data_IF_462711944226
#
_entry.id   IF_462711944226
#
_cell.length_a   1.000
_cell.length_b   1.000
_cell.length_c   1.000
_cell.angle_alpha   90.00
_cell.angle_beta   90.00
_cell.angle_gamma   90.00
#
_symmetry.space_group_name_H-M   'P 1'
#
loop_
_entity.id
_entity.type
_entity.pdbx_description
1 polymer ?
#
# COMPACT_ATOMS: atom_id res chain seq x y z
N UNK A 1 -0.97 -2.64 58.12
CA UNK A 1 -0.49 -1.57 56.95
C UNK A 1 -0.58 -2.65 55.89
N UNK A 2 -2.33 -2.78 54.93
CA UNK A 2 -2.12 -3.37 53.95
C UNK A 2 -1.76 -2.51 52.97
N UNK A 3 -1.00 -2.84 51.96
CA UNK A 3 -0.39 -2.35 50.69
C UNK A 3 -1.96 -2.14 49.51
N UNK A 4 -2.55 -1.74 49.49
CA UNK A 4 -3.50 -1.77 48.49
C UNK A 4 -3.52 -0.69 47.46
N UNK A 5 -2.37 -0.89 46.83
CA UNK A 5 -2.30 0.24 45.38
C UNK A 5 -2.63 -0.58 44.67
N UNK A 6 -4.13 -0.61 44.16
CA UNK A 6 -4.80 -0.77 42.93
C UNK A 6 -3.83 -0.58 41.38
N UNK A 7 -3.31 0.54 41.49
CA UNK A 7 -2.35 0.26 40.77
C UNK A 7 -0.97 -0.77 40.22
N UNK A 8 -0.98 -1.48 41.00
CA UNK A 8 0.25 -2.56 41.02
C UNK A 8 -0.73 -3.72 40.99
N UNK A 9 -1.98 -3.93 40.81
CA UNK A 9 -2.70 -5.21 40.53
C UNK A 9 -2.70 -5.06 38.75
N UNK A 10 -2.33 -6.14 38.16
CA UNK A 10 -2.27 -6.61 36.80
C UNK A 10 -3.38 -6.45 36.17
N UNK A 11 -4.48 -6.49 36.53
CA UNK A 11 -5.77 -6.18 35.76
C UNK A 11 -5.70 -4.90 35.72
N UNK A 12 -5.00 -4.24 36.23
CA UNK A 12 -5.85 -2.35 36.28
C UNK A 12 -4.16 -1.80 35.95
N UNK A 13 -2.98 -2.40 35.17
CA UNK A 13 -2.20 -2.42 34.12
C UNK A 13 -2.52 -2.85 32.69
N UNK A 14 -3.46 -3.67 32.80
CA UNK A 14 -3.40 -4.31 31.84
C UNK A 14 -4.29 -3.62 30.90
N UNK A 15 -5.53 -3.18 31.58
CA UNK A 15 -6.21 -2.56 31.46
C UNK A 15 -5.99 -0.96 30.63
N UNK A 16 -5.11 0.06 31.50
CA UNK A 16 -4.07 1.11 31.25
C UNK A 16 -3.66 1.15 30.00
N UNK A 17 -2.53 -0.44 29.54
CA UNK A 17 -1.91 -0.31 28.91
C UNK A 17 -2.90 -0.67 27.51
N UNK A 18 -4.05 -1.10 27.64
CA UNK A 18 -4.90 -1.19 26.18
C UNK A 18 -5.78 -0.32 26.33
N UNK A 19 -5.81 0.69 27.29
CA UNK A 19 -6.97 2.20 26.56
C UNK A 19 -5.59 2.96 26.02
N UNK A 20 -4.03 2.89 26.34
CA UNK A 20 -3.30 3.99 25.31
C UNK A 20 -2.85 3.13 24.51
N UNK A 21 -2.95 1.94 24.13
CA UNK A 21 -2.68 1.06 22.88
C UNK A 21 -3.64 1.06 22.08
N UNK A 22 -5.42 1.00 22.45
CA UNK A 22 -6.67 1.12 21.74
C UNK A 22 -6.30 2.26 20.94
N UNK A 23 -6.20 3.89 21.08
CA UNK A 23 -5.58 4.92 20.57
C UNK A 23 -4.63 5.02 19.35
N UNK A 24 -3.76 4.28 19.81
CA UNK A 24 -2.52 4.44 19.00
C UNK A 24 -2.78 3.20 17.31
N UNK A 25 -4.05 2.30 18.39
CA UNK A 25 -4.09 1.27 17.01
C UNK A 25 -5.44 2.08 15.87
N UNK A 26 -5.95 2.68 16.25
CA UNK A 26 -7.01 3.51 15.46
C UNK A 26 -6.11 4.79 14.77
N UNK A 27 -5.20 5.19 15.24
CA UNK A 27 -4.83 6.19 14.63
C UNK A 27 -3.29 5.48 13.89
N UNK A 28 -3.08 4.49 14.09
CA UNK A 28 -2.07 3.99 13.24
C UNK A 28 -2.61 3.13 12.00
N UNK A 29 -3.96 2.81 12.11
CA UNK A 29 -5.09 1.85 11.60
C UNK A 29 -4.82 2.08 9.76
N UNK A 30 -4.50 0.56 9.47
CA UNK A 30 -3.79 1.30 7.35
C UNK A 30 -5.29 1.29 7.47
N UNK A 31 -6.31 0.56 7.82
CA UNK A 31 -7.73 0.82 6.90
C UNK A 31 -8.05 2.25 6.65
N UNK A 32 -7.59 3.03 7.54
CA UNK A 32 -7.50 4.53 6.91
C UNK A 32 -7.61 5.34 5.91
N UNK A 33 -6.25 4.57 5.82
CA UNK A 33 -5.58 4.87 4.20
C UNK A 33 -5.74 3.71 3.17
N UNK A 34 -6.23 2.87 2.86
CA UNK A 34 -6.15 2.02 2.25
C UNK A 34 -7.19 0.88 2.50
N UNK A 35 -7.61 0.63 1.47
CA UNK A 35 -8.62 -0.32 1.82
C UNK A 35 -8.37 -2.02 1.26
N UNK A 36 -8.20 -3.36 1.91
CA UNK A 36 -7.51 -4.88 1.71
C UNK A 36 -8.05 -4.83 0.25
N UNK A 37 -8.81 -4.93 -0.82
CA UNK A 37 -9.07 -5.03 -2.30
C UNK A 37 -8.89 -3.75 -2.12
N UNK A 38 -7.85 -3.32 -2.97
CA UNK A 38 -7.48 -2.01 -4.06
C UNK A 38 -8.15 -2.27 -5.49
N UNK A 39 -8.77 -1.56 -5.60
CA UNK A 39 -9.17 -0.98 -7.20
C UNK A 39 -8.88 0.18 -7.75
N UNK A 40 -8.96 0.33 -9.17
CA UNK A 40 -8.57 1.24 -9.69
C UNK A 40 -9.92 2.22 -10.38
N UNK A 41 -10.10 3.17 -10.00
CA UNK A 41 -10.84 3.99 -10.79
C UNK A 41 -11.04 4.47 -12.48
N UNK A 42 -12.11 3.61 -12.62
CA UNK A 42 -11.81 4.17 -14.63
C UNK A 42 -12.22 5.52 -15.04
N UNK A 43 -13.33 6.18 -14.57
CA UNK A 43 -13.84 7.95 -14.90
C UNK A 43 -13.95 8.69 -13.30
N UNK A 44 -13.94 9.78 -13.96
CA UNK A 44 -14.18 10.69 -12.75
C UNK A 44 -13.28 11.33 -11.84
N UNK A 45 -11.92 10.58 -11.64
CA UNK A 45 -10.94 10.97 -10.43
C UNK A 45 -9.30 11.44 -11.55
N UNK A 46 -9.49 12.77 -11.20
CA UNK A 46 -8.37 13.14 -11.78
C UNK A 46 -7.06 13.02 -10.94
N UNK A 47 -5.90 12.09 -10.85
CA UNK A 47 -5.06 11.80 -10.31
C UNK A 47 -5.20 10.63 -9.48
N UNK A 48 -5.85 9.57 -9.92
CA UNK A 48 -5.74 7.84 -9.61
C UNK A 48 -4.45 7.13 -10.26
N UNK A 49 -4.35 5.76 -9.77
CA UNK A 49 -3.33 5.44 -9.74
C UNK A 49 -3.56 4.35 -10.95
N UNK A 50 -2.73 5.24 -12.25
CA UNK A 50 -3.08 4.73 -13.64
C UNK A 50 -1.86 3.58 -13.75
N UNK A 51 -0.94 3.29 -13.07
CA UNK A 51 -0.37 2.20 -13.11
C UNK A 51 -0.23 1.23 -12.46
N UNK A 52 0.55 0.10 -12.66
CA UNK A 52 0.58 -1.34 -11.98
C UNK A 52 1.47 -0.61 -10.50
N UNK A 53 0.63 -1.23 -9.29
CA UNK A 53 1.52 -1.00 -7.99
C UNK A 53 2.69 -1.95 -8.08
N UNK A 54 3.49 -2.64 -6.88
CA UNK A 54 4.00 -3.29 -6.41
C UNK A 54 2.90 -4.79 -5.97
N UNK A 55 3.45 -6.04 -5.86
CA UNK A 55 2.41 -7.02 -5.26
C UNK A 55 3.22 -6.99 -3.67
N UNK A 56 4.51 -6.30 -3.50
CA UNK A 56 4.58 -5.85 -1.91
C UNK A 56 4.24 -5.07 -1.41
N UNK A 57 4.81 -4.58 -0.20
CA UNK A 57 4.51 -3.71 0.87
C UNK A 57 5.36 -2.72 -0.06
N UNK A 58 4.53 -1.59 -0.14
CA UNK A 58 4.50 -0.04 -1.29
C UNK A 58 5.52 0.89 0.09
N UNK A 59 5.11 0.76 1.05
CA UNK A 59 6.23 1.33 2.21
C UNK A 59 7.34 1.51 2.33
N UNK A 60 7.61 -0.17 2.64
CA UNK A 60 8.60 -0.77 2.51
C UNK A 60 9.68 -0.98 1.21
N UNK A 61 9.34 -0.84 0.10
CA UNK A 61 10.13 -0.61 -1.11
C UNK A 61 10.33 1.10 -0.86
N UNK A 62 9.47 1.68 -1.11
CA UNK A 62 9.91 2.93 -1.01
C UNK A 62 11.08 3.66 0.08
N UNK A 63 11.00 2.93 1.63
CA UNK A 63 11.80 2.82 2.18
C UNK A 63 13.53 2.39 1.82
N UNK A 64 13.51 1.53 1.09
CA UNK A 64 14.30 0.59 0.54
C UNK A 64 15.15 1.76 -0.64
N UNK A 65 14.52 2.27 -1.75
CA UNK A 65 14.79 3.25 -2.20
C UNK A 65 15.61 4.47 -1.93
N UNK A 66 14.64 4.88 -0.77
CA UNK A 66 15.48 5.65 0.05
C UNK A 66 16.86 5.64 0.75
N UNK A 67 16.92 4.31 1.01
CA UNK A 67 18.20 3.43 1.54
C UNK A 67 18.46 3.74 2.91
N UNK A 68 17.10 3.30 3.47
CA UNK A 68 17.10 3.48 5.39
C UNK A 68 17.09 2.27 5.72
N UNK A 69 16.41 1.02 5.09
CA UNK A 69 16.28 -0.10 5.20
C UNK A 69 17.84 -0.96 5.19
N UNK A 70 18.75 -0.24 4.74
CA UNK A 70 20.06 -1.02 5.22
C UNK A 70 20.92 -0.37 6.05
N UNK A 71 21.96 -1.05 6.30
CA UNK A 71 22.87 -0.94 7.63
C UNK A 71 23.87 -0.05 6.70
N UNK A 72 24.21 1.14 7.49
CA UNK A 72 25.25 1.89 7.02
C UNK A 72 26.68 1.83 7.70
N UNK A 73 26.80 1.04 6.67
CA UNK A 73 28.13 0.50 6.47
C UNK A 73 29.21 0.28 5.33
N UNK A 74 30.09 0.37 4.68
CA UNK A 74 31.03 -0.14 3.73
C UNK A 74 30.94 -1.11 3.25
N UNK A 75 30.66 -2.18 4.53
CA UNK A 75 30.81 -3.94 3.43
C UNK A 75 29.78 -3.91 2.28
N UNK A 76 30.38 -4.60 1.36
CA UNK A 76 29.37 -4.54 0.23
C UNK A 76 28.32 -5.25 0.34
N UNK A 77 28.22 -6.14 1.31
CA UNK A 77 27.15 -7.04 1.57
C UNK A 77 25.93 -6.30 2.17
N UNK A 78 26.20 -5.44 2.56
CA UNK A 78 25.16 -4.17 3.02
C UNK A 78 24.06 -2.78 1.99
N UNK A 79 25.00 -3.46 1.07
CA UNK A 79 24.84 -2.09 0.04
C UNK A 79 23.80 -2.84 -1.06
N UNK A 80 23.18 -1.72 -1.69
CA UNK A 80 22.25 -1.85 -2.49
C UNK A 80 22.64 -2.97 -3.66
N UNK A 81 22.34 -4.50 -4.01
CA UNK A 81 22.76 -5.08 -5.50
C UNK A 81 21.57 -5.42 -5.73
N UNK A 82 21.50 -4.73 -7.30
CA UNK A 82 20.26 -5.19 -8.29
C UNK A 82 19.97 -6.30 -9.07
N UNK A 83 18.98 -6.84 -8.84
CA UNK A 83 18.21 -8.00 -8.74
C UNK A 83 18.56 -8.70 -10.10
N UNK A 84 18.77 -9.50 -11.00
CA UNK A 84 19.06 -9.70 -12.54
C UNK A 84 18.24 -9.69 -12.67
N UNK A 85 16.95 -10.30 -12.54
CA UNK A 85 15.58 -10.71 -12.79
C UNK A 85 14.93 -11.62 -11.59
N UNK A 86 13.29 -10.75 -11.79
CA UNK A 86 12.58 -11.33 -11.15
C UNK A 86 12.28 -11.08 -9.46
N UNK A 87 11.55 -10.26 -9.36
CA UNK A 87 10.81 -9.94 -8.16
C UNK A 87 11.14 -10.12 -6.99
N UNK A 88 11.93 -9.90 -6.34
CA UNK A 88 12.21 -10.01 -4.77
C UNK A 88 13.63 -9.30 -4.19
N UNK A 89 13.55 -8.03 -3.34
CA UNK A 89 14.26 -7.50 -2.91
C UNK A 89 14.35 -8.08 -1.66
N UNK A 90 15.71 -7.89 -1.29
CA UNK A 90 16.36 -8.71 -0.26
C UNK A 90 17.29 -7.73 0.55
N UNK A 91 16.97 -7.17 2.13
CA UNK A 91 17.28 -6.16 2.85
C UNK A 91 17.72 -6.38 4.33
N UNK A 92 18.25 -5.39 5.17
CA UNK A 92 18.72 -6.31 6.20
C UNK A 92 17.96 -6.46 7.43
N UNK A 93 17.05 -4.89 7.43
CA UNK A 93 15.81 -4.59 8.66
C UNK A 93 14.28 -5.22 8.06
N UNK A 94 14.20 -5.45 7.36
CA UNK A 94 12.94 -5.78 6.39
C UNK A 94 12.82 -6.97 5.82
N UNK A 95 11.56 -7.91 5.71
CA UNK A 95 11.00 -9.15 4.77
C UNK A 95 11.64 -8.46 3.29
N UNK A 96 11.78 -9.85 2.30
CA UNK A 96 11.77 -9.60 1.08
C UNK A 96 10.59 -9.03 0.33
N UNK A 97 10.74 -7.71 -0.58
CA UNK A 97 10.15 -7.09 -0.88
C UNK A 97 9.84 -7.79 -2.66
N UNK A 98 8.19 -8.14 -2.70
CA UNK A 98 8.34 -8.17 -3.88
C UNK A 98 8.06 -7.66 -4.69
N UNK A 99 8.40 -7.07 -5.86
CA UNK A 99 8.80 -5.84 -6.73
C UNK A 99 7.85 -6.47 -8.58
N UNK A 100 6.98 -8.02 -8.49
CA UNK A 100 6.18 -7.83 -9.49
C UNK A 100 5.21 -6.96 -9.73
N UNK A 101 4.81 -6.54 -11.08
CA UNK A 101 3.67 -5.51 -11.25
C UNK A 101 2.64 -6.26 -10.78
N UNK A 102 1.29 -5.84 -10.00
CA UNK A 102 0.44 -6.02 -9.50
C UNK A 102 -0.47 -4.92 -10.04
N UNK A 103 -1.40 -5.10 -11.69
CA UNK A 103 -2.21 -4.16 -12.15
C UNK A 103 -4.14 -4.26 -11.32
N UNK A 104 -4.50 -3.46 -10.63
CA UNK A 104 -5.05 -3.10 -9.77
C UNK A 104 -6.55 -3.72 -10.85
N UNK A 105 -7.55 -4.33 -10.22
CA UNK A 105 -9.06 -4.24 -11.44
C UNK A 105 -9.43 -3.39 -11.53
N UNK A 106 -10.37 -3.16 -11.89
CA UNK A 106 -11.61 -1.77 -13.03
C UNK A 106 -12.40 -1.78 -11.81
N UNK A 107 -12.83 -0.78 -11.25
CA UNK A 107 -13.79 -0.49 -9.87
C UNK A 107 -14.87 0.92 -10.28
N UNK A 108 -15.59 1.06 -9.67
CA UNK A 108 -16.48 2.63 -9.71
C UNK A 108 -17.38 2.63 -8.51
N UNK A 109 -16.53 3.92 -8.25
CA UNK A 109 -17.85 3.91 -6.75
C UNK A 109 -19.01 5.04 -7.27
N UNK A 110 -18.49 5.92 -8.41
CA UNK A 110 -19.31 7.07 -8.59
C UNK A 110 -19.94 6.14 -10.53
N UNK A 111 -21.36 6.20 -10.65
CA UNK A 111 -22.50 5.82 -11.28
C UNK A 111 -22.10 6.82 -12.55
N UNK A 112 -21.54 6.22 -13.35
CA UNK A 112 -22.28 7.34 -14.62
C UNK A 112 -23.14 7.38 -15.67
N UNK A 113 -23.26 7.70 -16.48
CA UNK A 113 -24.22 7.13 -17.34
C UNK A 113 -23.62 6.81 -18.67
N UNK A 114 -24.37 5.78 -19.26
CA UNK A 114 -24.16 5.30 -20.21
C UNK A 114 -24.18 6.46 -21.51
N UNK A 115 -22.54 6.50 -22.01
CA UNK A 115 -22.93 7.32 -23.19
C UNK A 115 -23.01 6.23 -24.67
N UNK A 116 -24.28 6.96 -25.43
CA UNK A 116 -24.69 6.02 -26.15
C UNK A 116 -23.47 5.86 -27.25
N UNK A 117 -22.90 4.80 -27.95
CA UNK A 117 -22.29 4.63 -28.86
C UNK A 117 -22.56 5.85 -30.23
N UNK A 118 -21.47 6.39 -30.87
CA UNK A 118 -21.79 6.58 -32.21
C UNK A 118 -22.44 5.90 -32.83
N UNK A 119 -23.15 6.78 -33.90
CA UNK A 119 -23.73 5.88 -35.16
C UNK A 119 -22.99 5.13 -35.94
N UNK A 120 -23.33 4.19 -36.37
CA UNK A 120 -22.10 3.61 -37.88
C UNK A 120 -21.82 4.89 -39.02
N UNK A 121 -19.94 5.41 -39.30
CA UNK A 121 -20.37 6.41 -40.16
C UNK A 121 -20.29 5.50 -41.19
N UNK A 122 -21.14 6.21 -42.55
CA UNK A 122 -21.06 6.19 -43.76
C UNK A 122 -20.50 6.30 -44.25
N UNK A 123 -19.22 5.40 -44.67
CA UNK A 123 -18.03 5.41 -46.06
C UNK A 123 -18.73 5.08 -47.24
N UNK A 124 -19.07 6.00 -47.39
CA UNK A 124 -19.57 6.77 -48.74
C UNK A 124 -18.20 6.26 -49.65
N UNK A 125 -17.98 5.59 -50.30
CA UNK A 125 -16.47 5.83 -51.47
C UNK A 125 -16.74 6.75 -52.66
N UNK A 126 -15.89 7.31 -52.09
CA UNK A 126 -15.87 8.59 -53.53
C UNK A 126 -15.40 7.63 -55.24
N UNK A 127 -16.99 8.06 -55.42
CA UNK A 127 -16.66 7.20 -56.57
C UNK A 127 -15.86 7.93 -57.59
N UNK A 128 -15.13 7.49 -58.03
CA UNK A 128 -14.00 7.98 -59.59
C UNK A 128 -14.97 8.46 -61.00
#
# INVERSE_FOLDING_TARGET
MSFNHLTADTCTYSRRLNENMSTLGYIMSPFRYEHPEKCRHELGLIGGTATSHINGNLVDLESDLFGITRFNTKCINHQYAPVEKGGMIYNDKTKPIDTDMKHLPACQMISYKEVPLPGKVDYRPCTH
#
